data_IF_999032790807
#
_entry.id   IF_999032790807
#
_cell.length_a   1.000
_cell.length_b   1.000
_cell.length_c   1.000
_cell.angle_alpha   90.00
_cell.angle_beta   90.00
_cell.angle_gamma   90.00
#
_symmetry.space_group_name_H-M   'P 1'
#
loop_
_entity.id
_entity.type
_entity.pdbx_description
1 polymer ?
#
# COMPACT_ATOMS: atom_id res chain seq x y z
N UNK A 1 10.29 43.28 6.99
CA UNK A 1 9.53 42.46 6.09
C UNK A 1 10.73 41.48 4.62
N UNK A 2 10.36 40.41 4.61
CA UNK A 2 11.06 39.69 3.72
C UNK A 2 9.97 38.74 2.61
N UNK A 3 10.17 39.63 1.44
CA UNK A 3 9.46 39.42 0.74
C UNK A 3 9.40 37.94 0.46
N UNK A 4 8.19 36.95 0.16
CA UNK A 4 8.00 35.68 -0.42
C UNK A 4 8.42 35.70 -1.78
N UNK A 5 9.93 35.44 -2.71
CA UNK A 5 10.05 35.48 -3.76
C UNK A 5 9.09 34.27 -4.32
N UNK A 6 8.19 34.51 -4.86
CA UNK A 6 7.42 33.59 -5.80
C UNK A 6 8.58 33.03 -6.86
N UNK A 7 8.65 31.34 -6.68
CA UNK A 7 9.39 30.83 -7.61
C UNK A 7 8.37 30.46 -9.34
N UNK A 8 9.23 30.61 -10.08
CA UNK A 8 8.17 30.66 -11.72
C UNK A 8 7.78 28.83 -12.01
N UNK A 9 6.91 28.95 -11.95
CA UNK A 9 5.70 27.83 -12.36
C UNK A 9 6.58 26.87 -13.33
N UNK A 10 7.80 27.00 -13.99
CA UNK A 10 8.32 26.57 -15.14
C UNK A 10 9.40 25.29 -14.38
N UNK A 11 9.42 24.95 -12.76
CA UNK A 11 10.51 24.08 -12.51
C UNK A 11 9.86 23.66 -11.50
N UNK A 12 8.68 22.77 -11.04
CA UNK A 12 8.62 21.48 -10.63
C UNK A 12 8.07 20.52 -11.52
N UNK A 13 9.07 19.26 -11.83
CA UNK A 13 8.46 18.64 -12.41
C UNK A 13 7.64 17.70 -11.76
N UNK A 14 5.96 18.15 -11.84
CA UNK A 14 5.03 17.54 -11.11
C UNK A 14 4.95 16.21 -11.90
N UNK A 15 5.09 14.95 -11.11
CA UNK A 15 5.02 13.29 -11.79
C UNK A 15 3.44 13.66 -11.90
N UNK A 16 2.70 13.21 -13.24
CA UNK A 16 1.68 12.73 -13.63
C UNK A 16 0.92 12.12 -12.39
N UNK A 17 -0.28 12.39 -12.17
CA UNK A 17 -1.41 11.71 -11.11
C UNK A 17 -1.12 10.20 -11.68
N UNK A 18 -1.26 9.56 -12.68
CA UNK A 18 -0.99 8.10 -13.07
C UNK A 18 0.12 7.52 -12.60
N UNK A 19 1.56 8.20 -12.74
CA UNK A 19 3.06 7.73 -12.32
C UNK A 19 2.64 8.04 -10.50
N UNK A 20 1.89 8.65 -10.27
CA UNK A 20 1.55 8.49 -8.74
C UNK A 20 1.03 7.47 -8.62
N UNK A 21 -0.20 7.10 -9.05
CA UNK A 21 -1.39 5.96 -8.80
C UNK A 21 -0.08 4.71 -9.18
N UNK A 22 0.37 4.64 -10.67
CA UNK A 22 1.13 3.43 -10.27
C UNK A 22 2.07 2.93 -9.27
N UNK A 23 3.04 4.31 -8.95
CA UNK A 23 3.83 4.33 -7.48
C UNK A 23 3.01 3.98 -6.39
N UNK A 24 1.82 3.98 -5.86
CA UNK A 24 0.89 3.60 -4.92
C UNK A 24 0.41 2.33 -5.11
N UNK A 25 0.26 1.67 -6.05
CA UNK A 25 -0.07 0.44 -6.64
C UNK A 25 1.01 -0.62 -6.31
N UNK A 26 2.99 -0.44 -6.49
CA UNK A 26 3.64 -0.53 -5.67
C UNK A 26 3.74 -1.07 -4.60
N UNK A 27 3.25 0.39 -3.66
CA UNK A 27 3.26 0.10 -2.55
C UNK A 27 2.13 -0.90 -2.00
N UNK A 28 1.17 -1.11 -2.22
CA UNK A 28 0.04 -2.53 -2.26
C UNK A 28 1.00 -3.61 -2.39
N UNK A 29 1.27 -3.69 -3.40
CA UNK A 29 2.17 -5.27 -3.36
C UNK A 29 3.31 -5.56 -2.48
N UNK A 30 4.27 -4.29 -2.57
CA UNK A 30 4.96 -4.13 -0.68
C UNK A 30 4.37 -5.08 -0.05
N UNK A 31 3.93 -3.98 0.42
CA UNK A 31 2.85 -3.98 1.76
C UNK A 31 2.42 -5.68 1.75
N UNK A 32 1.45 -6.11 0.54
CA UNK A 32 1.37 -7.42 0.14
C UNK A 32 2.27 -8.82 0.79
N UNK A 33 3.52 -8.63 0.00
CA UNK A 33 4.42 -9.63 -0.08
C UNK A 33 5.13 -9.79 2.08
N UNK A 34 4.45 -8.85 2.43
CA UNK A 34 4.71 -8.95 4.16
C UNK A 34 3.83 -9.91 4.88
N UNK A 35 2.59 -10.23 4.22
CA UNK A 35 1.97 -11.17 4.97
C UNK A 35 2.24 -12.50 5.49
N UNK A 36 3.35 -12.71 4.73
CA UNK A 36 3.53 -13.99 4.40
C UNK A 36 4.64 -14.14 5.43
N UNK A 37 5.68 -13.13 5.63
CA UNK A 37 6.80 -12.79 6.30
C UNK A 37 6.37 -12.90 7.91
N UNK A 38 5.31 -11.78 8.27
CA UNK A 38 4.59 -11.80 9.12
C UNK A 38 4.00 -13.38 10.19
N UNK A 39 3.45 -13.87 9.00
CA UNK A 39 2.82 -14.83 9.30
C UNK A 39 3.79 -16.47 10.00
N UNK A 40 4.97 -16.58 9.17
CA UNK A 40 5.97 -17.28 8.97
C UNK A 40 6.25 -17.25 10.92
N UNK A 41 6.44 -15.83 10.88
CA UNK A 41 7.07 -15.28 12.25
C UNK A 41 6.52 -15.71 13.46
N UNK A 42 5.21 -15.44 13.23
CA UNK A 42 3.78 -15.87 14.31
C UNK A 42 4.39 -17.13 14.24
N UNK A 43 3.71 -18.29 13.41
CA UNK A 43 3.95 -19.58 13.62
C UNK A 43 5.33 -20.20 14.10
N UNK A 44 6.23 -19.59 14.07
CA UNK A 44 7.37 -19.81 14.68
C UNK A 44 7.75 -19.41 16.01
N UNK A 45 7.33 -18.46 16.67
CA UNK A 45 7.46 -17.82 17.92
C UNK A 45 8.25 -17.13 18.12
N UNK A 46 9.04 -16.07 16.40
CA UNK A 46 9.84 -15.22 16.53
C UNK A 46 9.30 -13.91 16.68
N UNK A 47 9.10 -13.64 17.84
CA UNK A 47 8.14 -12.14 18.27
C UNK A 47 9.12 -11.27 17.40
N UNK A 48 10.18 -10.86 17.83
CA UNK A 48 11.78 -9.60 17.18
C UNK A 48 11.16 -9.67 16.02
N UNK A 49 11.23 -11.06 15.20
CA UNK A 49 11.20 -10.80 13.83
C UNK A 49 9.95 -10.58 13.15
N UNK A 50 8.67 -11.05 13.83
CA UNK A 50 7.71 -10.34 13.76
C UNK A 50 7.59 -9.04 14.18
N UNK A 51 7.71 -8.40 15.04
CA UNK A 51 7.74 -7.12 15.84
C UNK A 51 8.61 -6.35 14.09
N UNK A 52 9.91 -6.70 13.82
CA UNK A 52 10.35 -5.77 12.80
C UNK A 52 9.65 -5.97 11.33
N UNK A 53 9.11 -6.85 11.13
CA UNK A 53 7.93 -6.93 9.98
C UNK A 53 6.93 -5.99 10.16
N UNK A 54 5.86 -6.19 11.34
CA UNK A 54 5.19 -4.67 11.77
C UNK A 54 5.58 -3.90 11.31
N UNK A 55 6.43 -3.06 11.80
CA UNK A 55 7.14 -1.65 11.84
C UNK A 55 7.40 -1.85 10.71
N UNK A 56 7.88 -2.76 9.84
CA UNK A 56 8.16 -2.46 8.25
C UNK A 56 6.79 -2.08 6.83
N UNK A 57 6.02 -3.05 7.94
CA UNK A 57 4.33 -2.46 7.25
C UNK A 57 3.85 -1.38 7.67
N UNK A 58 3.69 -0.84 8.63
CA UNK A 58 3.83 0.68 8.85
C UNK A 58 4.13 1.79 8.47
N UNK A 59 5.50 1.41 8.11
CA UNK A 59 6.50 2.60 7.18
C UNK A 59 6.05 2.86 5.74
N UNK A 60 5.78 1.18 5.20
CA UNK A 60 5.41 1.10 3.92
C UNK A 60 3.86 1.90 3.91
N UNK A 61 2.68 1.69 4.63
CA UNK A 61 1.37 1.98 4.62
C UNK A 61 1.87 4.21 4.90
N UNK A 62 2.38 4.52 5.44
CA UNK A 62 2.77 5.84 5.80
C UNK A 62 3.20 6.48 4.64
N UNK A 63 4.18 5.85 3.39
CA UNK A 63 5.18 6.29 2.64
C UNK A 63 3.82 6.48 1.30
N UNK A 64 2.96 5.23 1.56
CA UNK A 64 1.70 5.00 0.44
C UNK A 64 1.22 6.08 0.27
N UNK A 65 0.32 6.71 1.93
CA UNK A 65 -1.01 7.60 2.61
C UNK A 65 -0.16 8.79 1.97
N UNK A 66 1.19 9.31 1.95
CA UNK A 66 1.99 10.46 1.38
C UNK A 66 1.88 10.67 0.16
N UNK A 67 2.14 9.43 -0.94
CA UNK A 67 1.65 9.22 -1.63
C UNK A 67 0.21 9.92 -2.50
N UNK A 68 -0.94 9.10 -1.89
CA UNK A 68 -2.52 9.19 -2.27
C UNK A 68 -2.55 11.14 -1.38
N UNK A 69 -1.78 11.95 -0.76
CA UNK A 69 -2.05 12.72 -0.31
C UNK A 69 -1.76 13.79 -1.25
N UNK A 70 -0.49 13.49 -1.88
CA UNK A 70 -0.11 14.19 -2.60
C UNK A 70 -0.61 14.55 -3.97
N UNK A 71 -1.37 13.24 -4.75
CA UNK A 71 -2.40 12.54 -5.35
C UNK A 71 -3.74 13.50 -5.23
N UNK A 72 -4.45 13.62 -4.17
CA UNK A 72 -5.61 14.73 -3.68
C UNK A 72 -5.24 15.75 -3.85
N UNK A 73 -4.23 16.16 -3.60
CA UNK A 73 -3.50 17.45 -3.31
C UNK A 73 -3.29 18.41 -4.83
N UNK A 74 -3.33 17.36 -5.65
CA UNK A 74 -2.36 17.89 -7.24
C UNK A 74 -3.37 17.02 -7.70
N UNK A 75 -4.43 16.82 -7.97
CA UNK A 75 -5.11 15.86 -9.05
C UNK A 75 -6.08 17.16 -9.95
N UNK A 76 -5.80 17.40 -11.54
CA UNK A 76 -6.51 18.26 -12.19
C UNK A 76 -7.82 18.42 -11.84
N UNK A 77 -8.77 19.03 -12.16
CA UNK A 77 -10.22 19.33 -12.36
C UNK A 77 -10.41 18.28 -13.51
N UNK A 78 -11.41 17.53 -13.53
CA UNK A 78 -11.91 16.56 -14.41
C UNK A 78 -11.54 17.14 -15.44
N UNK A 79 -12.21 17.90 -16.23
CA UNK A 79 -11.92 18.95 -17.86
C UNK A 79 -10.96 18.38 -18.07
N UNK A 80 -9.56 19.01 -17.32
CA UNK A 80 -7.94 18.52 -18.07
C UNK A 80 -7.84 16.66 -17.83
N UNK A 81 -8.75 15.84 -17.31
CA UNK A 81 -8.31 14.74 -17.13
C UNK A 81 -8.53 13.67 -18.29
N UNK A 82 -7.91 12.92 -18.45
CA UNK A 82 -8.39 11.50 -19.82
C UNK A 82 -9.03 10.76 -19.28
N UNK A 83 -9.33 10.67 -17.99
CA UNK A 83 -10.47 9.78 -17.24
C UNK A 83 -11.25 10.31 -16.64
N UNK A 84 -12.27 10.01 -15.95
CA UNK A 84 -13.37 10.65 -15.16
C UNK A 84 -12.25 10.49 -13.66
N UNK A 85 -12.69 11.99 -12.97
CA UNK A 85 -11.60 11.96 -11.91
C UNK A 85 -12.40 11.15 -10.24
N UNK A 86 -13.44 11.45 -10.39
CA UNK A 86 -14.35 10.26 -9.53
C UNK A 86 -14.27 8.71 -9.56
N UNK A 87 -14.04 8.30 -10.46
CA UNK A 87 -13.31 7.02 -10.97
C UNK A 87 -11.63 6.90 -10.45
N UNK A 88 -10.83 7.52 -11.12
CA UNK A 88 -10.03 7.64 -10.64
C UNK A 88 -9.97 7.50 -9.13
N UNK A 89 -10.13 8.14 -8.44
CA UNK A 89 -10.26 8.50 -6.89
C UNK A 89 -10.53 7.14 -6.46
N UNK A 90 -11.56 6.78 -6.66
CA UNK A 90 -12.31 5.48 -6.38
C UNK A 90 -11.43 4.25 -6.36
N UNK A 91 -10.60 4.42 -7.42
CA UNK A 91 -9.29 3.29 -7.83
C UNK A 91 -8.55 3.35 -6.74
N UNK A 92 -7.83 5.02 -6.23
CA UNK A 92 -6.64 4.99 -5.48
C UNK A 92 -7.27 4.98 -3.97
N UNK A 93 -8.58 4.95 -3.80
CA UNK A 93 -9.19 4.41 -2.29
C UNK A 93 -9.56 2.80 -2.38
N UNK A 94 -9.44 2.40 -3.20
CA UNK A 94 -9.18 0.89 -3.63
C UNK A 94 -8.55 0.23 -2.92
N UNK A 95 -7.59 0.57 -3.37
CA UNK A 95 -5.37 0.23 -3.18
C UNK A 95 -5.06 0.78 -1.93
N UNK A 96 -6.20 1.67 -1.52
CA UNK A 96 -5.51 2.05 -0.09
C UNK A 96 -5.87 1.35 1.06
N UNK A 97 -6.99 0.66 0.50
CA UNK A 97 -8.11 -0.28 1.74
C UNK A 97 -7.36 -1.51 1.41
N UNK A 98 -6.47 -1.94 0.61
CA UNK A 98 -5.51 -3.08 0.41
C UNK A 98 -4.63 -3.15 1.60
N UNK A 99 -3.95 -2.45 1.60
CA UNK A 99 -2.67 -1.44 2.51
C UNK A 99 -3.44 -1.54 4.59
N UNK A 100 -4.48 -1.01 4.07
CA UNK A 100 -4.95 -0.80 5.43
C UNK A 100 -5.54 -2.43 6.42
N UNK A 101 -6.16 -3.34 5.15
CA UNK A 101 -6.80 -4.26 5.69
C UNK A 101 -5.67 -5.41 5.88
N UNK A 102 -4.51 -5.18 4.78
CA UNK A 102 -2.83 -6.22 5.40
C UNK A 102 -2.36 -5.66 6.67
N UNK A 103 -2.46 -4.17 7.27
CA UNK A 103 -2.11 -3.66 8.27
C UNK A 103 -2.92 -4.25 9.67
N UNK A 104 -4.35 -4.11 9.31
CA UNK A 104 -4.90 -4.84 10.10
C UNK A 104 -5.25 -6.12 10.59
N UNK A 105 -4.92 -7.28 9.35
CA UNK A 105 -4.86 -8.65 9.52
C UNK A 105 -3.21 -8.59 10.40
N UNK A 106 -2.42 -7.81 10.74
CA UNK A 106 -1.24 -7.90 11.05
C UNK A 106 -1.16 -7.84 12.57
N UNK A 107 -2.15 -6.72 12.74
CA UNK A 107 -2.25 -6.40 14.28
C UNK A 107 -3.08 -7.55 14.54
N UNK A 108 -4.09 -8.71 14.18
CA UNK A 108 -5.17 -9.65 14.12
C UNK A 108 -4.55 -9.99 14.87
N UNK A 109 -2.78 -11.18 13.75
CA UNK A 109 -2.09 -12.02 14.28
C UNK A 109 -1.39 -11.93 15.23
N UNK A 110 -1.52 -10.51 15.55
CA UNK A 110 -0.07 -9.82 16.78
C UNK A 110 -1.08 -10.35 18.43
N UNK A 111 -2.20 -9.75 17.95
CA UNK A 111 -3.24 -10.06 19.54
C UNK A 111 -3.63 -11.92 19.83
N UNK A 112 -3.05 -12.51 18.60
CA UNK A 112 -3.43 -13.93 18.48
C UNK A 112 -2.06 -14.30 20.25
N UNK A 113 -2.71 -15.19 20.89
CA UNK A 113 -1.55 -15.98 22.28
C UNK A 113 -1.26 -17.20 21.57
N UNK A 114 -2.11 -17.90 20.68
CA UNK A 114 -1.54 -19.04 20.08
C UNK A 114 -1.86 -19.56 18.60
N UNK A 115 -0.59 -19.75 17.48
CA UNK A 115 -1.32 -20.33 16.49
C UNK A 115 -2.52 -21.08 16.37
N UNK A 116 -2.83 -21.09 15.02
CA UNK A 116 -4.10 -21.76 14.85
C UNK A 116 -3.38 -23.79 14.85
N UNK A 117 -4.50 -24.64 14.45
CA UNK A 117 -4.09 -25.61 14.23
C UNK A 117 -3.42 -25.84 12.77
N UNK A 118 -2.30 -26.63 12.41
CA UNK A 118 -1.66 -26.57 11.06
C UNK A 118 -2.39 -26.78 9.93
N UNK A 119 -3.47 -27.00 9.28
CA UNK A 119 -4.25 -27.64 8.53
C UNK A 119 -4.70 -26.32 8.41
N UNK A 120 -5.16 -24.77 9.11
CA UNK A 120 -5.54 -23.56 9.21
C UNK A 120 -4.14 -22.59 8.77
N UNK A 121 -3.24 -23.01 9.78
CA UNK A 121 -1.63 -22.58 8.65
C UNK A 121 -1.63 -22.60 7.74
N UNK A 122 -2.10 -23.63 7.23
CA UNK A 122 -1.26 -23.77 5.46
C UNK A 122 -2.77 -23.09 4.49
N UNK A 123 -3.50 -23.62 5.01
CA UNK A 123 -4.87 -22.44 4.69
C UNK A 123 -4.52 -21.40 4.01
N UNK A 124 -4.43 -20.72 5.21
CA UNK A 124 -3.92 -19.10 5.36
C UNK A 124 -2.89 -18.63 4.48
N UNK A 125 -1.41 -19.72 4.61
CA UNK A 125 -0.70 -19.55 3.75
C UNK A 125 -0.76 -19.58 2.91
N UNK A 126 -1.43 -20.49 1.82
CA UNK A 126 -2.39 -20.20 0.60
C UNK A 126 -2.98 -19.48 0.22
N UNK A 127 -3.30 -18.97 1.12
CA UNK A 127 -4.81 -17.46 0.64
C UNK A 127 -3.32 -16.53 0.28
N UNK A 128 -2.20 -16.47 1.81
CA UNK A 128 -1.45 -15.28 1.30
C UNK A 128 -0.65 -15.14 0.29
N UNK A 129 -0.26 -16.41 -0.64
CA UNK A 129 0.52 -16.48 -1.74
C UNK A 129 -0.35 -16.06 -2.87
N UNK A 130 -2.15 -16.53 -2.51
CA UNK A 130 -2.81 -16.32 -4.03
C UNK A 130 -2.53 -13.91 -3.90
N UNK A 131 -2.66 -13.75 -3.29
CA UNK A 131 -3.15 -12.47 -2.74
C UNK A 131 -1.54 -11.94 -3.13
N UNK A 132 -0.43 -12.20 -2.79
CA UNK A 132 0.42 -11.73 -3.48
C UNK A 132 0.61 -12.05 -5.28
N UNK A 133 -0.15 -12.92 -5.37
CA UNK A 133 0.24 -13.37 -7.55
C UNK A 133 -0.89 -12.72 -7.71
N UNK A 134 -2.07 -11.97 -7.06
CA UNK A 134 -3.31 -11.70 -7.54
C UNK A 134 -2.71 -9.65 -7.53
N UNK A 135 -2.06 -9.45 -6.24
CA UNK A 135 -1.65 -8.35 -6.07
C UNK A 135 -0.66 -7.73 -7.39
N UNK A 136 0.44 -8.80 -7.99
CA UNK A 136 1.35 -8.32 -8.70
C UNK A 136 1.03 -8.31 -10.01
N UNK A 137 -0.11 -9.40 -10.14
CA UNK A 137 -1.02 -9.23 -11.78
C UNK A 137 -1.63 -7.58 -11.79
N UNK A 138 -2.32 -7.14 -10.50
CA UNK A 138 -2.74 -5.65 -10.29
C UNK A 138 -2.08 -4.89 -10.66
N UNK A 139 -0.42 -4.98 -9.75
CA UNK A 139 0.30 -3.76 -10.17
C UNK A 139 1.37 -3.61 -12.08
N UNK A 140 0.84 -4.61 -12.48
CA UNK A 140 1.16 -4.75 -13.69
C UNK A 140 -0.06 -3.86 -14.58
N UNK A 141 -1.25 -4.36 -14.24
CA UNK A 141 -2.29 -3.70 -14.68
C UNK A 141 -1.91 -2.15 -14.44
N UNK A 142 -1.54 -1.80 -14.03
CA UNK A 142 -1.79 -0.43 -13.42
C UNK A 142 -0.63 0.38 -13.82
N UNK A 143 0.41 -0.24 -14.25
CA UNK A 143 2.12 0.38 -14.75
C UNK A 143 1.84 0.19 -15.97
N UNK A 144 0.66 -0.57 -16.64
CA UNK A 144 0.68 -1.09 -17.97
C UNK A 144 0.13 0.24 -18.81
#
# INVERSE_FOLDING_TARGET
>A
MGGFKRVPFERTVRKSPFELLSAHARYVTKTANKLIDAFNSFLSGEEEKFLKVKKEVETLESEADRIKGNIRNHLPKSILMPVDRTMFLMLLSEQDKIIDNIQDIIEWIYMRNRPPREEIAENVKELFNQVEKTVAAYEKAIGN
#
